data_IF_623553236034
#
_entry.id   IF_623553236034
#
_cell.length_a   1.000
_cell.length_b   1.000
_cell.length_c   1.000
_cell.angle_alpha   90.00
_cell.angle_beta   90.00
_cell.angle_gamma   90.00
#
_symmetry.space_group_name_H-M   'P 1'
#
loop_
_entity.id
_entity.type
_entity.pdbx_description
1 polymer ?
#
# COMPACT_ATOMS: atom_id res chain seq x y z
N UNK A 1 17.22 0.26 17.94
CA UNK A 1 15.75 -0.34 18.38
C UNK A 1 14.45 -0.49 17.26
N UNK A 2 14.11 -1.93 17.42
CA UNK A 2 12.99 -2.14 16.22
C UNK A 2 11.87 -1.52 16.83
N UNK A 3 11.39 -0.49 16.03
CA UNK A 3 10.04 0.15 16.12
C UNK A 3 9.11 -0.36 16.79
N UNK A 4 8.17 0.58 17.78
CA UNK A 4 7.87 -0.65 18.78
C UNK A 4 5.92 -1.01 17.50
N UNK A 5 5.88 -0.38 16.76
CA UNK A 5 4.46 -0.89 16.10
C UNK A 5 4.57 -2.14 15.48
N UNK A 6 5.71 -2.68 14.92
CA UNK A 6 6.00 -4.60 15.02
C UNK A 6 5.48 -5.58 15.64
N UNK A 7 5.22 -5.04 16.92
CA UNK A 7 4.79 -5.66 18.25
C UNK A 7 3.61 -5.94 17.93
N UNK A 8 2.46 -5.29 17.24
CA UNK A 8 1.11 -5.90 17.09
C UNK A 8 1.11 -6.44 15.90
N UNK A 9 1.80 -6.73 15.15
CA UNK A 9 1.81 -7.51 13.53
C UNK A 9 1.88 -8.84 13.95
N UNK A 10 1.07 -9.61 13.63
CA UNK A 10 1.40 -11.04 13.90
C UNK A 10 2.13 -11.57 13.20
N UNK A 11 3.23 -12.89 13.79
CA UNK A 11 4.53 -13.15 13.16
C UNK A 11 3.75 -13.81 11.97
N UNK A 12 2.96 -14.72 11.82
CA UNK A 12 1.98 -14.92 10.32
C UNK A 12 2.16 -14.26 9.24
N UNK A 13 2.23 -13.01 9.46
CA UNK A 13 1.65 -11.99 8.27
C UNK A 13 2.76 -12.27 7.77
N UNK A 14 2.29 -12.07 5.97
CA UNK A 14 2.88 -11.95 4.72
C UNK A 14 3.65 -10.57 4.85
N UNK A 15 5.11 -10.36 5.00
CA UNK A 15 6.05 -9.26 5.30
C UNK A 15 6.66 -9.06 3.65
N UNK A 16 7.49 -7.82 3.62
CA UNK A 16 8.01 -7.52 2.74
C UNK A 16 8.41 -6.00 3.10
N UNK A 17 9.57 -5.59 2.67
CA UNK A 17 10.40 -4.61 2.28
C UNK A 17 9.68 -3.43 1.65
N UNK A 18 9.56 -1.89 2.04
CA UNK A 18 8.25 -1.19 1.46
C UNK A 18 9.13 -0.91 -0.03
N UNK A 19 8.18 -1.09 -1.24
CA UNK A 19 8.74 -0.40 -2.77
C UNK A 19 9.48 -1.37 -2.99
N UNK A 20 9.84 -2.48 -2.05
CA UNK A 20 11.12 -3.74 -3.15
C UNK A 20 10.51 -4.05 -3.89
N UNK A 21 11.31 -3.72 -5.43
CA UNK A 21 10.44 -4.32 -6.68
C UNK A 21 10.38 -5.84 -6.38
N UNK A 22 9.63 -6.35 -7.86
CA UNK A 22 9.84 -7.88 -7.81
C UNK A 22 11.19 -8.04 -9.15
N UNK A 23 11.32 -9.38 -9.14
CA UNK A 23 12.57 -9.40 -10.52
C UNK A 23 12.11 -9.46 -11.52
N UNK A 24 10.56 -10.20 -11.52
CA UNK A 24 9.95 -9.84 -13.11
C UNK A 24 9.02 -9.20 -12.84
N UNK A 25 8.32 -8.34 -13.61
CA UNK A 25 7.61 -7.07 -14.25
C UNK A 25 5.89 -8.30 -13.83
N UNK A 26 5.27 -7.87 -12.94
CA UNK A 26 4.26 -8.82 -13.10
C UNK A 26 3.13 -8.75 -14.14
N UNK A 27 2.77 -9.60 -14.93
CA UNK A 27 1.72 -9.58 -16.47
C UNK A 27 0.75 -9.83 -16.05
N UNK A 28 -0.03 -8.41 -15.57
CA UNK A 28 -1.61 -8.49 -15.42
C UNK A 28 -2.05 -9.24 -16.57
N UNK A 29 -2.94 -10.68 -16.46
CA UNK A 29 -3.69 -11.18 -17.48
C UNK A 29 -5.02 -10.44 -17.76
N UNK A 30 -5.11 -9.40 -18.55
CA UNK A 30 -6.15 -8.61 -18.96
C UNK A 30 -7.40 -9.61 -19.40
N UNK A 31 -7.46 -10.87 -19.16
CA UNK A 31 -8.57 -11.25 -19.41
C UNK A 31 -8.87 -12.51 -18.38
N UNK A 32 -8.28 -12.19 -16.64
CA UNK A 32 -8.30 -13.03 -16.26
C UNK A 32 -9.33 -12.09 -15.04
N UNK A 33 -10.31 -12.54 -14.05
CA UNK A 33 -10.40 -12.16 -13.06
C UNK A 33 -9.65 -12.98 -12.13
N UNK A 34 -8.74 -13.12 -11.97
CA UNK A 34 -7.96 -14.02 -10.76
C UNK A 34 -7.10 -12.97 -10.46
N UNK A 35 -7.45 -13.01 -8.87
CA UNK A 35 -6.64 -12.04 -7.91
C UNK A 35 -5.57 -13.10 -7.38
N UNK A 36 -4.20 -11.44 -8.40
CA UNK A 36 -3.10 -12.74 -8.06
C UNK A 36 -2.19 -11.87 -6.74
N UNK A 37 -2.97 -12.27 -5.80
CA UNK A 37 -2.68 -12.26 -4.56
C UNK A 37 -2.30 -11.10 -3.78
N UNK A 38 -0.83 -11.26 -3.30
CA UNK A 38 -0.23 -9.67 -2.31
C UNK A 38 0.12 -8.80 -3.02
N UNK A 39 0.05 -8.98 -4.37
CA UNK A 39 0.84 -7.72 -5.33
C UNK A 39 0.01 -6.41 -5.02
N UNK A 40 -1.38 -6.63 -5.05
CA UNK A 40 -2.01 -5.69 -5.01
C UNK A 40 -2.62 -4.97 -3.77
N UNK A 41 -1.76 -5.72 -2.38
CA UNK A 41 -2.56 -5.30 -1.41
C UNK A 41 -3.53 -6.09 -1.01
N UNK A 42 -3.98 -6.42 0.52
CA UNK A 42 -5.49 -6.98 1.20
C UNK A 42 -6.52 -5.84 -0.05
N UNK A 43 -7.68 -6.44 -0.54
CA UNK A 43 -8.82 -5.90 -0.73
C UNK A 43 -9.45 -4.76 0.35
N UNK A 44 -9.46 -3.66 0.75
CA UNK A 44 -9.79 -2.77 1.15
C UNK A 44 -11.49 -2.73 0.82
N UNK A 45 -12.52 -3.06 1.13
CA UNK A 45 -13.96 -3.44 1.24
C UNK A 45 -14.51 -4.14 2.13
N UNK A 46 -15.95 -4.20 2.04
CA UNK A 46 -17.12 -5.39 2.61
C UNK A 46 -17.35 -5.96 1.52
N UNK A 47 -18.11 -7.31 1.71
CA UNK A 47 -18.33 -8.12 1.18
C UNK A 47 -19.49 -7.73 0.23
N UNK A 48 -19.26 -7.75 -1.22
CA UNK A 48 -20.16 -6.89 -1.86
C UNK A 48 -20.25 -5.65 -2.45
N UNK A 49 -19.34 -4.93 -1.52
CA UNK A 49 -19.69 -3.29 -1.69
C UNK A 49 -18.24 -2.86 -2.41
N UNK A 50 -17.80 -3.94 -3.77
CA UNK A 50 -16.09 -3.53 -4.17
C UNK A 50 -15.01 -3.47 -2.87
N UNK A 51 -13.97 -3.51 -4.05
CA UNK A 51 -12.76 -2.98 -3.44
C UNK A 51 -11.64 -2.62 -3.69
N UNK A 52 -10.48 -1.62 -3.47
CA UNK A 52 -9.56 -1.09 -3.57
C UNK A 52 -8.61 -1.67 -2.98
N UNK A 53 -7.25 -2.03 -3.86
CA UNK A 53 -5.96 -2.57 -3.45
C UNK A 53 -4.76 -1.50 -3.20
N UNK A 54 -4.28 -1.67 -2.02
CA UNK A 54 -3.11 -0.60 -1.82
C UNK A 54 -1.98 -1.93 -1.48
N UNK A 55 -1.03 -1.50 -2.92
CA UNK A 55 -0.32 -2.51 -3.00
C UNK A 55 1.32 -2.29 -1.72
N UNK A 56 2.31 -3.15 -1.45
CA UNK A 56 3.40 -3.00 -0.68
C UNK A 56 3.99 -1.88 -1.17
N UNK A 57 3.99 -1.36 -2.50
CA UNK A 57 5.04 0.22 -2.94
C UNK A 57 4.01 1.18 -2.43
N UNK A 58 2.60 0.93 -1.27
CA UNK A 58 1.82 2.24 -0.77
C UNK A 58 0.57 2.35 -1.59
N UNK A 59 1.12 2.15 -3.09
CA UNK A 59 0.23 2.85 -4.39
C UNK A 59 -0.94 1.82 -4.08
N UNK A 60 -2.39 2.99 -4.38
CA UNK A 60 -3.66 2.43 -4.85
C UNK A 60 -3.71 2.07 -6.37
N UNK A 61 -3.38 0.79 -6.93
CA UNK A 61 -3.34 0.48 -8.16
C UNK A 61 -4.79 -1.01 -8.68
N UNK A 62 -5.39 -1.02 -7.78
CA UNK A 62 -6.33 -1.88 -7.63
C UNK A 62 -8.10 -1.82 -7.75
N UNK A 63 -8.49 -1.81 -8.73
CA UNK A 63 -9.77 -0.94 -8.04
C UNK A 63 -10.86 -1.88 -8.80
N UNK A 64 -11.80 -2.43 -8.17
CA UNK A 64 -12.88 -3.25 -8.00
C UNK A 64 -13.82 -2.68 -7.65
N UNK A 65 -15.12 -1.57 -8.21
CA UNK A 65 -15.69 -0.98 -7.80
C UNK A 65 -16.61 -1.20 -8.80
N UNK A 66 -16.95 -1.38 -10.03
CA UNK A 66 -17.79 -1.28 -10.96
C UNK A 66 -17.93 -2.96 -11.19
N UNK A 67 -19.25 -3.55 -10.61
CA UNK A 67 -19.25 -4.54 -10.88
C UNK A 67 -18.89 -6.07 -11.41
N UNK A 68 -18.00 -6.23 -11.42
CA UNK A 68 -17.26 -7.11 -11.75
C UNK A 68 -15.74 -7.10 -12.96
N UNK A 69 -15.45 -5.94 -12.86
CA UNK A 69 -14.43 -5.38 -13.61
C UNK A 69 -13.28 -5.21 -12.86
N UNK A 70 -12.14 -5.47 -12.89
CA UNK A 70 -10.59 -5.36 -12.15
C UNK A 70 -10.46 -4.35 -13.27
N UNK A 71 -9.79 -2.65 -12.38
CA UNK A 71 -8.90 -2.07 -13.21
C UNK A 71 -7.73 -2.19 -12.30
N UNK A 72 -6.62 -2.23 -13.25
CA UNK A 72 -5.10 -1.74 -12.37
C UNK A 72 -4.46 -0.75 -12.98
N UNK A 73 -5.01 0.29 -12.23
CA UNK A 73 -4.36 1.72 -12.34
C UNK A 73 -3.74 2.08 -11.69
N UNK A 74 -2.49 2.20 -11.48
CA UNK A 74 -1.62 3.90 -10.71
C UNK A 74 -2.13 5.13 -10.84
N UNK A 75 -3.18 5.97 -10.20
CA UNK A 75 -3.20 7.26 -9.77
C UNK A 75 -2.66 7.81 -9.01
N UNK A 76 -1.87 8.93 -9.51
CA UNK A 76 -0.83 9.69 -8.93
C UNK A 76 -1.25 10.14 -7.15
N UNK A 77 -2.54 11.16 -8.42
CA UNK A 77 -3.28 11.72 -6.88
C UNK A 77 -3.73 10.94 -6.11
N UNK A 78 -4.30 9.72 -6.03
CA UNK A 78 -4.99 8.85 -4.80
C UNK A 78 -4.06 8.42 -3.58
N UNK A 79 -2.93 8.95 -3.34
CA UNK A 79 -1.84 8.27 -2.64
C UNK A 79 -2.28 9.37 -1.23
N UNK A 80 -1.90 8.58 -0.24
CA UNK A 80 -2.08 8.99 0.97
C UNK A 80 -0.68 10.01 0.94
N UNK A 81 -0.71 10.93 2.10
CA UNK A 81 0.53 11.75 1.92
C UNK A 81 0.77 12.25 3.21
N UNK A 82 1.96 12.67 3.80
CA UNK A 82 2.24 13.14 4.98
C UNK A 82 3.35 14.55 5.14
N UNK A 83 2.78 15.00 5.79
CA UNK A 83 3.63 16.62 5.70
C UNK A 83 4.51 16.48 7.20
N UNK A 84 5.64 16.82 7.38
CA UNK A 84 6.56 16.86 8.22
C UNK A 84 7.15 18.00 8.36
N UNK A 85 6.84 18.53 9.74
CA UNK A 85 8.02 20.03 9.90
C UNK A 85 8.66 19.72 10.69
N UNK A 86 9.84 20.13 10.98
CA UNK A 86 11.13 19.30 11.65
C UNK A 86 12.30 20.42 10.76
N UNK A 87 12.74 20.98 12.42
CA UNK A 87 14.07 21.60 12.27
C UNK A 87 13.82 22.59 10.94
N UNK A 88 13.06 23.63 10.89
CA UNK A 88 12.84 24.29 9.61
C UNK A 88 12.63 24.07 8.06
N UNK A 89 12.84 23.23 8.50
CA UNK A 89 12.36 22.10 6.68
C UNK A 89 11.06 21.30 7.13
N UNK A 90 10.41 21.72 6.01
CA UNK A 90 9.01 21.45 5.64
C UNK A 90 8.87 20.30 4.41
N UNK A 91 8.57 19.14 4.67
CA UNK A 91 8.91 18.16 3.82
C UNK A 91 7.52 17.58 3.27
N UNK A 92 7.07 17.45 2.07
CA UNK A 92 6.00 16.68 1.80
C UNK A 92 6.07 15.61 1.23
N UNK A 93 5.53 13.95 1.42
CA UNK A 93 5.97 12.63 1.44
C UNK A 93 4.51 12.47 0.63
N UNK A 94 4.12 11.87 -0.48
CA UNK A 94 3.60 10.74 -0.77
C UNK A 94 3.88 9.50 -0.35
N UNK A 95 2.95 8.83 0.21
CA UNK A 95 3.05 7.84 1.35
C UNK A 95 3.14 6.64 0.27
N UNK A 96 3.49 6.23 -0.80
CA UNK A 96 4.24 5.67 -2.11
C UNK A 96 5.58 5.54 -3.20
N UNK A 97 6.45 4.77 -2.88
CA UNK A 97 7.16 4.65 -4.13
C UNK A 97 6.89 4.51 -5.28
N UNK A 98 7.68 5.90 -5.79
CA UNK A 98 7.41 6.55 -7.60
C UNK A 98 6.76 4.95 -8.23
N UNK A 99 5.97 5.11 -8.64
CA UNK A 99 5.61 2.88 -9.35
C UNK A 99 6.02 4.18 -10.74
N UNK A 100 6.36 2.95 -11.43
CA UNK A 100 6.96 3.42 -12.73
C UNK A 100 5.83 4.02 -14.05
N UNK A 101 6.32 5.77 -13.73
CA UNK A 101 4.84 6.08 -14.34
C UNK A 101 4.47 5.99 -15.38
N UNK A 102 3.26 5.31 -16.11
CA UNK A 102 2.77 4.98 -17.85
C UNK A 102 3.06 6.47 -18.43
N UNK A 103 3.81 6.42 -19.47
CA UNK A 103 4.73 7.49 -19.53
C UNK A 103 3.72 8.95 -20.52
N UNK A 104 2.56 8.43 -19.51
CA UNK A 104 1.10 9.63 -20.19
C UNK A 104 0.43 10.30 -18.88
N UNK A 105 1.05 10.04 -18.07
CA UNK A 105 0.32 10.54 -16.46
C UNK A 105 1.03 12.14 -16.21
N UNK A 106 0.19 12.73 -17.01
CA UNK A 106 0.09 13.87 -16.60
C UNK A 106 0.06 14.50 -15.02
N UNK A 107 -0.11 13.64 -14.26
CA UNK A 107 0.04 14.19 -12.74
C UNK A 107 1.02 14.60 -12.14
N UNK A 108 2.23 15.05 -12.24
CA UNK A 108 3.10 15.94 -11.56
C UNK A 108 2.91 16.71 -10.26
N UNK A 109 2.75 15.29 -8.95
CA UNK A 109 2.64 15.52 -8.07
C UNK A 109 4.59 16.16 -7.88
N UNK A 110 4.76 17.21 -8.56
CA UNK A 110 6.46 17.69 -8.75
C UNK A 110 6.68 18.36 -7.16
N UNK A 111 5.70 19.06 -6.34
CA UNK A 111 6.36 19.54 -5.06
C UNK A 111 5.87 18.58 -3.84
N UNK A 112 5.94 17.18 -4.55
CA UNK A 112 6.22 16.39 -3.68
C UNK A 112 7.13 15.17 -3.42
N UNK A 113 7.83 15.01 -2.17
CA UNK A 113 9.05 13.65 -2.83
C UNK A 113 8.00 12.36 -2.59
N UNK A 114 8.75 11.25 -3.59
CA UNK A 114 8.23 10.13 -2.86
C UNK A 114 8.44 8.99 -2.05
N UNK A 115 8.10 8.30 -1.32
CA UNK A 115 8.96 7.53 -0.58
C UNK A 115 10.12 6.75 -1.14
N UNK A 116 11.04 6.97 -0.66
CA UNK A 116 12.14 6.00 -1.20
C UNK A 116 11.56 4.36 -0.73
N UNK A 117 12.29 3.89 -2.04
CA UNK A 117 12.15 2.52 -2.17
C UNK A 117 13.49 1.55 -1.25
N UNK A 118 13.31 0.55 -0.79
CA UNK A 118 14.17 -0.35 -0.01
C UNK A 118 15.43 -0.63 -1.20
N UNK A 119 16.33 -0.58 -0.31
CA UNK A 119 17.65 -1.11 -1.64
C UNK A 119 17.40 -2.07 -1.39
N UNK A 120 17.57 -2.70 -0.22
CA UNK A 120 17.10 -4.68 0.27
C UNK A 120 16.46 -4.72 1.59
N UNK A 121 15.87 -6.21 1.51
CA UNK A 121 15.28 -6.72 2.87
C UNK A 121 16.33 -6.18 3.78
N UNK A 122 17.57 -6.14 4.05
CA UNK A 122 18.42 -5.10 4.96
C UNK A 122 18.49 -4.01 5.00
N UNK A 123 18.80 -3.13 4.30
CA UNK A 123 18.51 -1.70 3.97
C UNK A 123 16.93 -1.05 3.29
N UNK A 124 16.03 -1.28 4.38
CA UNK A 124 14.90 -1.44 3.71
C UNK A 124 14.57 0.18 5.25
N UNK A 125 13.70 1.01 4.28
CA UNK A 125 13.04 2.34 4.47
C UNK A 125 11.53 1.88 5.27
N UNK A 126 11.20 0.39 5.41
CA UNK A 126 9.79 -0.14 6.57
C UNK A 126 9.54 -1.32 6.08
N UNK A 127 8.64 -2.13 6.62
CA UNK A 127 7.86 -3.09 5.80
C UNK A 127 6.18 -2.78 5.81
N UNK A 128 5.56 -3.87 5.02
CA UNK A 128 4.57 -3.88 4.62
C UNK A 128 4.37 -5.11 5.42
N UNK A 129 3.07 -5.26 5.93
CA UNK A 129 2.71 -6.51 6.32
C UNK A 129 1.27 -6.97 5.83
N UNK A 130 0.94 -8.49 5.30
CA UNK A 130 -0.62 -8.44 5.34
C UNK A 130 -0.83 -9.77 6.01
N UNK A 131 -1.54 -9.43 6.77
CA UNK A 131 -2.89 -10.86 7.28
C UNK A 131 -4.34 -10.47 7.13
N UNK A 132 -5.07 -10.87 5.89
CA UNK A 132 -6.81 -10.80 5.63
C UNK A 132 -7.52 -10.43 7.06
N UNK A 133 -8.15 -9.85 7.48
CA UNK A 133 -8.32 -8.38 6.98
C UNK A 133 -7.51 -7.31 7.14
N UNK A 134 -6.67 -7.53 7.00
CA UNK A 134 -5.33 -6.23 7.95
C UNK A 134 -4.15 -6.66 7.06
N UNK A 135 -3.59 -5.24 7.25
CA UNK A 135 -2.13 -5.00 6.86
C UNK A 135 -1.73 -3.65 7.21
N UNK A 136 -0.69 -3.48 7.22
CA UNK A 136 -0.01 -2.97 8.17
C UNK A 136 1.13 -2.13 7.33
N UNK A 137 1.91 -0.43 7.29
CA UNK A 137 2.84 -0.02 6.65
C UNK A 137 3.70 0.18 8.25
N UNK A 138 4.89 0.22 8.51
CA UNK A 138 5.65 0.87 9.30
C UNK A 138 6.71 1.42 8.24
N UNK A 139 6.63 2.63 8.53
CA UNK A 139 7.66 3.43 7.61
C UNK A 139 9.19 3.70 9.11
N UNK A 140 10.19 3.36 8.40
CA UNK A 140 11.37 3.85 9.06
C UNK A 140 12.24 4.69 8.09
N UNK A 141 13.13 5.22 9.48
CA UNK A 141 14.65 5.95 8.95
C UNK A 141 14.14 7.32 7.83
N UNK A 142 12.88 7.58 7.23
CA UNK A 142 12.22 8.61 6.49
C UNK A 142 11.91 9.93 7.06
N UNK A 143 11.02 9.77 8.23
CA UNK A 143 10.71 11.09 9.17
C UNK A 143 11.27 10.51 10.22
N UNK A 144 11.16 11.69 11.44
CA UNK A 144 11.84 11.79 12.26
C UNK A 144 10.94 11.31 13.33
N UNK A 145 9.19 11.54 12.65
CA UNK A 145 8.40 10.84 13.89
C UNK A 145 8.23 9.44 13.48
N UNK A 146 7.85 8.63 14.67
CA UNK A 146 7.73 7.15 14.09
C UNK A 146 6.22 7.33 13.27
N UNK A 147 5.61 6.44 12.40
CA UNK A 147 4.78 6.44 11.47
C UNK A 147 4.07 5.18 10.99
N UNK A 148 3.57 4.74 11.24
CA UNK A 148 2.76 3.43 10.88
C UNK A 148 1.52 3.56 10.10
N UNK A 149 1.06 2.81 9.51
CA UNK A 149 -0.63 2.81 8.66
C UNK A 149 -0.50 1.38 9.31
N UNK A 150 -2.15 1.07 9.68
CA UNK A 150 -2.86 0.21 10.18
C UNK A 150 -4.10 0.05 8.70
N UNK A 151 -4.16 -0.87 8.21
CA UNK A 151 -5.34 -0.41 7.14
C UNK A 151 -6.23 -2.04 7.29
N UNK A 152 -7.55 -2.17 7.31
CA UNK A 152 -8.67 -3.14 7.66
C UNK A 152 -9.74 -3.20 6.31
N UNK A 153 -10.35 -4.15 6.35
CA UNK A 153 -11.70 -4.59 5.82
C UNK A 153 -12.50 -4.87 6.79
N UNK A 154 -13.58 -4.17 6.97
CA UNK A 154 -14.77 -4.05 7.66
C UNK A 154 -15.22 -5.77 7.35
N UNK A 155 -14.27 -6.62 7.68
CA UNK A 155 -15.20 -8.15 7.62
C UNK A 155 -15.24 -9.01 8.77
N UNK A 156 -16.07 -9.05 9.26
CA UNK A 156 -16.20 -10.23 10.67
C UNK A 156 -16.42 -11.23 10.37
N UNK A 157 -16.03 -12.18 11.19
CA UNK A 157 -16.01 -13.77 11.06
C UNK A 157 -17.53 -14.03 11.34
N UNK A 158 -18.29 -14.83 11.07
CA UNK A 158 -19.87 -15.25 11.20
C UNK A 158 -20.60 -14.16 11.23
N UNK A 159 -20.51 -12.63 11.20
CA UNK A 159 -20.97 -11.51 10.58
C UNK A 159 -21.27 -11.19 9.18
N UNK A 160 -21.56 -11.95 8.39
CA UNK A 160 -21.25 -11.15 7.09
C UNK A 160 -22.79 -10.50 6.53
N UNK A 161 -23.69 -10.11 7.46
CA UNK A 161 -24.40 -8.73 7.47
C UNK A 161 -23.70 -7.57 7.23
N UNK A 162 -22.92 -7.40 8.80
CA UNK A 162 -22.09 -6.19 9.40
C UNK A 162 -21.18 -6.00 8.38
N UNK A 163 -20.37 -6.92 7.57
CA UNK A 163 -19.33 -7.02 6.86
C UNK A 163 -19.31 -6.51 4.99
N UNK A 164 -20.49 -6.12 5.06
CA UNK A 164 -21.44 -5.39 3.80
C UNK A 164 -21.62 -4.12 3.27
N UNK A 165 -20.40 -3.45 4.33
CA UNK A 165 -20.04 -1.82 3.91
C UNK A 165 -19.43 -1.43 3.61
#
# INVERSE_FOLDING_TARGET
MKNSFYKSIPTCAWSRAIGLGWDKPYTVRKDSNIDDGPWHGIPLGGFGAGCVGRSSRGDFNFWHIDGGEHTFQNISASQFSVFENSNNKNVVYALSTEANTEPNSNASLSAWKWYPTSASEDDSTGGYHALYPRSWFVYENVFQAQLSCEQFSPVWAENYQESSY
#
